data_IF_946160857411
#
_entry.id   IF_946160857411
#
_cell.length_a   1.000
_cell.length_b   1.000
_cell.length_c   1.000
_cell.angle_alpha   90.00
_cell.angle_beta   90.00
_cell.angle_gamma   90.00
#
_symmetry.space_group_name_H-M   'P 1'
#
loop_
_entity.id
_entity.type
_entity.pdbx_description
1 polymer ?
#
# COMPACT_ATOMS: atom_id res chain seq x y z
N UNK A 1 -3.07 3.88 -10.53
CA UNK A 1 -4.26 2.33 -10.15
C UNK A 1 -5.73 2.71 -9.78
N UNK A 2 -6.24 1.83 -10.23
CA UNK A 2 -7.89 1.42 -9.98
C UNK A 2 -8.17 0.93 -8.59
N UNK A 3 -9.16 1.79 -8.19
CA UNK A 3 -9.57 1.33 -6.53
C UNK A 3 -9.46 -0.35 -6.06
N UNK A 4 -9.92 -1.44 -7.21
CA UNK A 4 -10.02 -2.64 -7.14
C UNK A 4 -8.46 -3.39 -7.22
N UNK A 5 -7.52 -2.61 -7.86
CA UNK A 5 -6.38 -3.02 -8.88
C UNK A 5 -5.63 -2.68 -7.48
N UNK A 6 -5.86 -1.81 -6.63
CA UNK A 6 -4.76 -1.60 -5.25
C UNK A 6 -5.51 -2.25 -4.23
N UNK A 7 -6.64 -2.41 -4.15
CA UNK A 7 -7.34 -3.33 -3.44
C UNK A 7 -6.49 -4.88 -3.33
N UNK A 8 -6.68 -5.43 -4.48
CA UNK A 8 -6.17 -6.79 -4.63
C UNK A 8 -4.61 -6.75 -4.34
N UNK A 9 -4.07 -5.93 -5.23
CA UNK A 9 -2.21 -5.65 -4.87
C UNK A 9 -2.18 -5.53 -3.05
N UNK A 10 -2.75 -4.54 -2.61
CA UNK A 10 -2.90 -4.58 -1.25
C UNK A 10 -2.80 -5.62 -0.20
N UNK A 11 -4.05 -6.72 -1.26
CA UNK A 11 -4.02 -8.22 -0.36
C UNK A 11 -2.94 -8.83 -0.42
N UNK A 12 -2.39 -9.33 -2.12
CA UNK A 12 -1.08 -9.66 -2.56
C UNK A 12 -0.01 -9.58 -1.49
N UNK A 13 -0.12 -8.06 -1.56
CA UNK A 13 1.26 -7.71 -0.81
C UNK A 13 1.32 -8.05 0.90
N UNK A 14 0.12 -8.01 1.38
CA UNK A 14 -0.13 -8.52 2.79
C UNK A 14 0.10 -9.87 2.95
N UNK A 15 -0.73 -10.33 2.10
CA UNK A 15 -0.54 -11.98 2.56
C UNK A 15 1.23 -12.90 2.00
N UNK A 16 1.75 -11.61 1.04
CA UNK A 16 3.02 -12.13 1.33
C UNK A 16 4.58 -11.95 2.21
N UNK A 17 3.81 -10.48 3.02
CA UNK A 17 5.02 -9.85 4.03
C UNK A 17 4.47 -9.73 4.76
N UNK A 18 3.04 -9.80 4.98
CA UNK A 18 2.68 -9.60 6.27
C UNK A 18 2.91 -8.43 7.04
N UNK A 19 2.84 -7.91 8.05
CA UNK A 19 3.18 -6.54 8.89
C UNK A 19 3.91 -6.00 8.08
N UNK A 20 5.40 -6.34 7.81
CA UNK A 20 6.05 -5.70 6.77
C UNK A 20 5.79 -5.11 5.28
N UNK A 21 4.39 -5.06 4.86
CA UNK A 21 3.43 -4.86 3.39
C UNK A 21 3.40 -3.44 4.30
N UNK A 22 2.85 -2.95 5.23
CA UNK A 22 3.02 -1.46 5.19
C UNK A 22 3.73 -0.70 5.55
N UNK A 23 5.33 -1.49 5.86
CA UNK A 23 6.27 -0.51 5.96
C UNK A 23 6.97 -0.22 4.51
N UNK A 24 6.70 -1.49 3.68
CA UNK A 24 7.17 -1.21 2.38
C UNK A 24 6.15 -0.22 1.38
N UNK A 25 4.95 -0.75 1.72
CA UNK A 25 4.16 0.56 1.11
C UNK A 25 4.73 2.16 1.08
N UNK A 26 4.74 2.37 2.60
CA UNK A 26 5.61 3.56 3.14
C UNK A 26 6.74 3.58 2.62
N UNK A 27 7.72 3.14 2.43
CA UNK A 27 9.03 3.58 1.67
C UNK A 27 8.53 3.64 0.08
N UNK A 28 7.96 3.05 -0.14
CA UNK A 28 7.82 3.31 -1.23
C UNK A 28 7.04 4.47 -1.96
N UNK A 29 6.27 5.17 -1.30
CA UNK A 29 5.60 6.41 -1.14
C UNK A 29 6.89 7.50 -0.77
N UNK A 30 7.61 8.00 0.16
CA UNK A 30 8.89 8.83 0.04
C UNK A 30 9.66 8.39 -1.16
N UNK A 31 10.16 7.27 -1.67
CA UNK A 31 11.07 6.76 -2.27
C UNK A 31 10.64 7.12 -4.09
N UNK A 32 9.27 7.40 -3.78
CA UNK A 32 8.23 8.27 -5.30
C UNK A 32 8.26 9.41 -5.27
N UNK A 33 8.01 9.99 -3.83
CA UNK A 33 8.08 11.59 -3.56
C UNK A 33 9.66 12.34 -3.94
N UNK A 34 10.44 11.51 -3.48
CA UNK A 34 11.85 12.17 -3.49
C UNK A 34 12.28 11.88 -4.77
N UNK A 35 11.78 10.90 -5.79
CA UNK A 35 11.93 11.07 -7.52
C UNK A 35 10.98 11.71 -8.40
N UNK A 36 10.44 12.60 -7.64
CA UNK A 36 9.17 13.69 -8.22
C UNK A 36 8.18 13.12 -8.98
N UNK A 37 7.69 11.26 -8.51
CA UNK A 37 6.74 10.84 -9.05
C UNK A 37 5.34 10.65 -8.80
N UNK A 38 4.89 11.82 -8.28
CA UNK A 38 3.57 12.53 -7.74
C UNK A 38 2.29 11.10 -8.47
N UNK A 39 2.49 10.48 -9.36
CA UNK A 39 1.52 9.46 -9.61
C UNK A 39 1.87 8.00 -8.71
N UNK A 40 3.22 8.06 -8.77
CA UNK A 40 3.30 6.53 -8.10
C UNK A 40 3.48 6.46 -6.40
N UNK A 41 3.49 8.00 -6.14
CA UNK A 41 3.19 7.84 -4.57
C UNK A 41 2.05 8.07 -4.18
N UNK A 42 1.04 8.74 -5.22
CA UNK A 42 -0.31 8.51 -5.00
C UNK A 42 -0.89 7.11 -4.88
N UNK A 43 -0.73 5.98 -5.58
CA UNK A 43 -0.81 4.62 -5.87
C UNK A 43 -0.53 3.95 -4.71
N UNK A 44 1.04 4.63 -3.96
CA UNK A 44 1.49 3.81 -3.02
C UNK A 44 0.89 3.96 -1.72
N UNK A 45 0.31 5.42 -1.70
CA UNK A 45 -0.35 5.91 -0.32
C UNK A 45 -1.92 5.22 -0.38
N UNK A 46 -2.40 5.00 -1.28
CA UNK A 46 -3.65 3.96 -1.43
C UNK A 46 -3.42 3.06 -1.01
N UNK A 47 -2.32 2.03 -1.66
CA UNK A 47 -2.25 0.68 -1.65
C UNK A 47 -2.14 0.45 0.51
N UNK A 48 -1.37 1.85 0.63
CA UNK A 48 -0.78 1.39 2.18
C UNK A 48 -2.21 1.68 3.18
N UNK A 49 -3.11 2.44 2.54
CA UNK A 49 -4.50 2.83 3.15
C UNK A 49 -5.22 1.79 3.50
N UNK A 50 -5.60 0.53 1.98
CA UNK A 50 -5.79 -0.34 1.71
C UNK A 50 -5.56 -1.53 2.84
N UNK A 51 -4.06 -1.73 2.97
CA UNK A 51 -3.83 -2.78 3.66
C UNK A 51 -4.07 -2.55 5.21
N UNK A 52 -3.87 -1.05 5.65
CA UNK A 52 -4.35 -0.48 7.12
C UNK A 52 -5.75 -1.15 6.87
N UNK A 53 -6.76 -0.93 6.22
CA UNK A 53 -7.76 -1.57 6.64
C UNK A 53 -7.83 -2.48 6.48
N UNK A 54 -7.34 -3.77 5.83
CA UNK A 54 -7.43 -5.04 5.88
C UNK A 54 -7.03 -5.59 7.08
N UNK A 55 -5.87 -5.02 7.64
CA UNK A 55 -5.54 -5.17 9.29
C UNK A 55 -6.62 -5.12 10.17
N UNK A 56 -7.24 -3.70 10.07
CA UNK A 56 -8.14 -3.31 11.41
C UNK A 56 -9.35 -4.09 10.85
N UNK A 57 -10.71 -4.94 9.93
CA UNK A 57 -11.12 -5.09 10.05
C UNK A 57 -10.49 -7.45 10.14
N UNK A 58 -9.35 -7.63 10.11
CA UNK A 58 -9.00 -8.90 10.70
C UNK A 58 -8.39 -8.67 12.29
N UNK A 59 -8.55 -8.15 12.94
CA UNK A 59 -8.26 -7.14 14.23
C UNK A 59 -10.09 -7.36 14.46
N UNK A 60 -11.10 -7.06 14.37
CA UNK A 60 -12.69 -7.18 15.23
C UNK A 60 -12.99 -7.87 14.84
#
# INVERSE_FOLDING_TARGET
MDAMQITEYAQALYRTHGDRAEIEAAQKVRESEERGNATQARDWRAIQAAIRSHRGALQS
#
